data_IF_658685437777
#
_entry.id   IF_658685437777
#
_cell.length_a   1.000
_cell.length_b   1.000
_cell.length_c   1.000
_cell.angle_alpha   90.00
_cell.angle_beta   90.00
_cell.angle_gamma   90.00
#
_symmetry.space_group_name_H-M   'P 1'
#
loop_
_entity.id
_entity.type
_entity.pdbx_description
1 polymer ?
#
# COMPACT_ATOMS: atom_id res chain seq x y z
N UNK A 1 -3.25 -51.87 -65.49
CA UNK A 1 -2.73 -51.42 -65.36
C UNK A 1 -2.96 -49.99 -64.45
N UNK A 2 -1.67 -50.02 -63.12
CA UNK A 2 -1.97 -48.71 -62.29
C UNK A 2 -2.98 -48.90 -60.85
N UNK A 3 -1.98 -49.63 -59.75
CA UNK A 3 -2.27 -50.22 -58.66
C UNK A 3 -2.50 -48.77 -57.82
N UNK A 4 -3.94 -49.05 -57.15
CA UNK A 4 -3.90 -48.66 -55.51
C UNK A 4 -2.97 -48.74 -54.47
N UNK A 5 -2.80 -47.27 -53.68
CA UNK A 5 -1.88 -47.36 -52.57
C UNK A 5 -2.94 -47.47 -51.53
N UNK A 6 -2.82 -48.14 -50.57
CA UNK A 6 -3.21 -48.41 -49.23
C UNK A 6 -2.72 -47.13 -48.08
N UNK A 7 -3.15 -46.78 -47.16
CA UNK A 7 -3.13 -46.02 -46.36
C UNK A 7 -1.75 -47.03 -45.15
N UNK A 8 -0.80 -46.08 -44.67
CA UNK A 8 -0.28 -46.89 -43.81
C UNK A 8 -0.63 -46.58 -41.93
N UNK A 9 -0.68 -47.54 -41.44
CA UNK A 9 -0.97 -47.13 -40.06
C UNK A 9 0.15 -46.67 -39.32
N UNK A 10 0.23 -45.32 -38.63
CA UNK A 10 0.72 -44.58 -37.37
C UNK A 10 -0.07 -44.86 -35.84
N UNK A 11 1.09 -45.88 -35.15
CA UNK A 11 0.54 -45.72 -34.00
C UNK A 11 1.70 -44.61 -32.99
N UNK A 12 1.00 -44.37 -32.18
CA UNK A 12 1.14 -43.42 -30.49
C UNK A 12 2.03 -42.23 -30.66
N UNK A 13 1.91 -41.03 -30.16
CA UNK A 13 2.20 -41.04 -28.62
C UNK A 13 1.43 -39.68 -27.94
N UNK A 14 0.81 -39.74 -26.87
CA UNK A 14 1.26 -39.39 -25.49
C UNK A 14 0.96 -37.53 -25.68
N UNK A 15 -0.15 -37.33 -25.71
CA UNK A 15 -0.61 -35.25 -25.85
C UNK A 15 -1.34 -35.19 -24.36
N UNK A 16 -0.85 -35.63 -23.22
CA UNK A 16 -1.41 -35.06 -22.26
C UNK A 16 -1.99 -33.68 -21.80
N UNK A 17 -3.52 -33.61 -21.97
CA UNK A 17 -4.01 -32.21 -22.01
C UNK A 17 -3.96 -31.99 -20.80
N UNK A 18 -2.86 -30.81 -20.51
CA UNK A 18 -3.21 -30.13 -19.59
C UNK A 18 -4.28 -29.31 -19.00
N UNK A 19 -5.28 -29.72 -18.36
CA UNK A 19 -6.31 -28.80 -18.16
C UNK A 19 -5.96 -27.27 -17.33
N UNK A 20 -5.62 -26.36 -17.61
CA UNK A 20 -4.97 -25.15 -17.18
C UNK A 20 -6.02 -24.89 -16.08
N UNK A 21 -6.89 -25.17 -15.21
CA UNK A 21 -7.74 -25.12 -14.70
C UNK A 21 -6.92 -24.13 -13.28
N UNK A 22 -6.66 -22.61 -13.53
CA UNK A 22 -6.39 -22.29 -12.42
C UNK A 22 -7.89 -21.21 -11.95
N UNK A 23 -7.74 -22.41 -10.90
CA UNK A 23 -8.13 -22.01 -9.63
C UNK A 23 -7.52 -20.60 -9.04
N UNK A 24 -8.19 -19.24 -8.68
CA UNK A 24 -7.47 -19.04 -8.29
C UNK A 24 -7.74 -18.94 -6.24
N UNK A 25 -7.11 -19.19 -5.76
CA UNK A 25 -6.75 -19.74 -4.59
C UNK A 25 -7.05 -18.74 -3.71
N UNK A 26 -8.42 -18.46 -3.26
CA UNK A 26 -9.00 -17.74 -1.98
C UNK A 26 -7.84 -18.18 -0.97
N UNK A 27 -7.13 -17.50 -0.55
CA UNK A 27 -6.12 -17.96 0.87
C UNK A 27 -5.45 -16.05 0.48
N UNK A 28 -6.29 -14.73 0.04
CA UNK A 28 -5.16 -13.35 1.10
C UNK A 28 -5.14 -13.33 2.74
N UNK A 29 -4.34 -14.18 3.19
CA UNK A 29 -3.20 -13.72 4.36
C UNK A 29 -3.00 -12.32 4.24
N UNK A 30 -3.38 -11.65 5.63
CA UNK A 30 -3.16 -10.08 5.72
C UNK A 30 -1.52 -9.71 6.22
N UNK A 31 -0.89 -10.78 5.77
CA UNK A 31 1.02 -10.99 5.94
C UNK A 31 1.71 -10.26 4.54
N UNK A 32 1.66 -10.35 4.39
CA UNK A 32 1.89 -10.34 2.13
C UNK A 32 1.99 -9.03 2.03
N UNK A 33 1.11 -7.65 3.30
CA UNK A 33 1.17 -6.56 2.82
C UNK A 33 2.29 -5.59 3.40
N UNK A 34 2.65 -6.38 4.20
CA UNK A 34 3.04 -5.22 5.18
C UNK A 34 5.10 -4.78 4.95
N UNK A 35 5.49 -5.85 4.14
CA UNK A 35 7.11 -5.73 3.94
C UNK A 35 6.81 -4.67 2.48
N UNK A 36 5.70 -5.15 1.79
CA UNK A 36 6.16 -3.83 0.33
C UNK A 36 6.34 -2.14 1.05
N UNK A 37 5.46 -2.11 2.03
CA UNK A 37 5.10 -0.56 2.62
C UNK A 37 6.74 0.01 3.44
N UNK A 38 7.47 -0.92 3.56
CA UNK A 38 8.38 -0.60 4.25
C UNK A 38 10.15 -0.53 2.78
N UNK A 39 9.85 -1.08 2.09
CA UNK A 39 10.62 -1.55 0.61
C UNK A 39 11.19 0.27 0.50
N UNK A 40 12.64 0.04 1.10
CA UNK A 40 13.45 0.88 0.70
C UNK A 40 13.47 2.33 2.26
N UNK A 41 12.41 1.84 2.89
CA UNK A 41 12.03 3.09 3.79
C UNK A 41 13.51 2.57 4.72
N UNK A 42 14.47 3.50 5.04
CA UNK A 42 15.28 3.59 6.01
C UNK A 42 15.00 4.15 7.66
N UNK A 43 14.31 3.39 8.40
CA UNK A 43 13.54 3.71 9.41
C UNK A 43 14.53 4.71 10.37
N UNK A 44 13.81 5.85 10.56
CA UNK A 44 14.14 6.89 11.20
C UNK A 44 13.21 7.67 11.98
N UNK A 45 12.86 8.27 12.92
CA UNK A 45 11.42 9.18 13.71
C UNK A 45 11.04 10.13 12.48
N UNK A 46 11.68 10.47 11.73
CA UNK A 46 11.66 11.36 10.44
C UNK A 46 10.78 10.94 9.91
N UNK A 47 11.45 9.63 8.81
CA UNK A 47 11.28 8.88 7.77
C UNK A 47 10.02 8.53 8.02
N UNK A 48 9.52 7.73 9.43
CA UNK A 48 8.59 7.18 9.71
C UNK A 48 7.43 8.22 9.60
N UNK A 49 7.65 9.01 10.06
CA UNK A 49 6.54 10.56 10.44
C UNK A 49 6.25 10.81 8.51
N UNK A 50 7.14 11.25 7.79
CA UNK A 50 6.75 11.48 7.03
C UNK A 50 6.53 10.93 6.11
N UNK A 51 6.81 9.38 6.17
CA UNK A 51 5.67 8.05 5.35
C UNK A 51 4.34 7.97 6.18
N UNK A 52 4.12 8.23 7.28
CA UNK A 52 2.62 8.25 7.79
C UNK A 52 1.97 9.30 7.45
N UNK A 53 2.32 10.59 6.89
CA UNK A 53 1.75 11.69 7.00
C UNK A 53 1.37 11.44 5.40
N UNK A 54 2.16 11.14 4.41
CA UNK A 54 2.03 11.02 2.96
C UNK A 54 1.27 9.81 2.86
N UNK A 55 1.27 8.61 3.22
CA UNK A 55 0.41 7.69 3.19
C UNK A 55 -1.04 8.22 3.62
N UNK A 56 -1.30 8.93 4.63
CA UNK A 56 -2.74 9.33 4.79
C UNK A 56 -2.74 10.44 3.66
N UNK A 57 -2.18 11.66 3.67
CA UNK A 57 -2.86 12.48 2.48
C UNK A 57 -3.05 11.96 1.25
N UNK A 58 -2.15 10.50 0.78
CA UNK A 58 -2.97 10.25 -0.80
C UNK A 58 -3.96 9.64 -0.55
N UNK A 59 -4.42 8.86 0.43
CA UNK A 59 -5.38 8.09 0.73
C UNK A 59 -6.53 8.84 1.02
N UNK A 60 -6.41 10.56 1.56
CA UNK A 60 -7.63 11.11 0.97
C UNK A 60 -8.08 11.87 0.01
N UNK A 61 -6.85 11.34 -0.70
CA UNK A 61 -6.67 12.01 -1.96
C UNK A 61 -7.52 11.15 -3.20
N UNK A 62 -7.94 9.68 -2.60
CA UNK A 62 -8.47 8.79 -3.46
C UNK A 62 -7.45 7.68 -3.66
N UNK A 63 -6.39 7.83 -3.14
CA UNK A 63 -5.18 6.36 -3.79
C UNK A 63 -3.77 6.09 -2.39
N UNK A 64 -4.48 4.84 -2.67
CA UNK A 64 -3.50 4.01 -2.33
C UNK A 64 -2.43 3.63 -2.55
N UNK A 65 -1.07 3.10 -1.93
CA UNK A 65 0.11 3.06 -2.03
C UNK A 65 0.01 1.46 -2.44
N UNK A 66 1.00 1.32 -3.11
CA UNK A 66 1.00 -0.09 -3.20
C UNK A 66 2.60 -0.47 -3.17
N UNK A 67 3.30 0.52 -2.63
CA UNK A 67 4.51 0.04 -2.02
C UNK A 67 4.74 1.26 -0.94
N UNK A 68 6.46 0.94 -0.10
CA UNK A 68 6.83 2.15 0.84
C UNK A 68 6.59 3.43 0.01
N UNK A 69 6.97 4.57 1.42
CA UNK A 69 7.01 6.50 0.95
C UNK A 69 8.22 6.43 0.39
N UNK A 70 8.58 6.14 -0.97
CA UNK A 70 10.08 6.57 -1.28
C UNK A 70 10.80 8.14 -1.14
N UNK A 71 10.01 8.44 -1.25
CA UNK A 71 10.23 10.32 -0.65
C UNK A 71 9.42 11.31 -1.72
N UNK A 72 9.92 12.84 -1.79
CA UNK A 72 8.95 13.68 -2.29
C UNK A 72 8.69 13.80 -3.36
N UNK A 73 10.19 13.29 -4.30
CA UNK A 73 10.16 13.56 -5.47
C UNK A 73 10.91 11.98 -6.32
N UNK A 74 9.98 11.27 -6.14
CA UNK A 74 10.66 10.01 -6.23
C UNK A 74 9.22 9.24 -6.97
N UNK A 75 9.13 8.42 -7.52
CA UNK A 75 7.59 8.05 -8.01
C UNK A 75 7.22 7.08 -7.56
N UNK A 76 5.98 7.31 -6.85
CA UNK A 76 5.63 6.23 -6.11
C UNK A 76 4.61 4.99 -6.78
N UNK A 77 4.74 3.77 -7.00
CA UNK A 77 3.42 3.52 -7.01
C UNK A 77 2.34 3.11 -6.68
N UNK A 78 0.99 3.53 -7.27
CA UNK A 78 -0.22 3.80 -6.25
C UNK A 78 -1.39 3.37 -7.11
N UNK A 79 -2.48 2.80 -6.67
CA UNK A 79 -3.58 2.71 -6.79
C UNK A 79 -4.92 3.60 -6.82
N UNK A 80 -5.60 4.24 -8.25
CA UNK A 80 -6.75 4.44 -7.89
C UNK A 80 -7.32 4.01 -7.03
N UNK A 81 -8.53 4.55 -5.46
CA UNK A 81 -9.31 3.89 -5.15
C UNK A 81 -10.81 4.27 -6.18
N UNK A 82 -10.80 5.28 -7.07
CA UNK A 82 -11.80 5.89 -7.26
C UNK A 82 -12.29 4.84 -8.99
N UNK A 83 -11.70 3.90 -9.26
CA UNK A 83 -11.66 3.18 -10.73
C UNK A 83 -10.49 2.02 -10.74
N UNK A 84 -9.79 1.56 -9.72
CA UNK A 84 -8.97 0.50 -9.84
C UNK A 84 -7.55 0.73 -9.82
N UNK A 85 -7.33 1.59 -11.44
CA UNK A 85 -6.29 1.83 -11.99
C UNK A 85 -4.69 1.77 -11.26
N UNK A 86 -3.68 0.88 -11.70
CA UNK A 86 -2.62 1.61 -11.09
C UNK A 86 -1.47 1.52 -11.95
N UNK A 87 -0.53 3.18 -11.40
CA UNK A 87 0.61 3.34 -12.15
C UNK A 87 1.54 3.75 -11.23
N UNK A 88 2.15 4.69 -11.32
CA UNK A 88 3.33 5.96 -10.49
C UNK A 88 2.95 7.07 -10.74
N UNK A 89 3.39 7.79 -9.38
CA UNK A 89 2.91 9.47 -9.31
C UNK A 89 3.89 9.98 -8.08
N UNK A 90 4.39 10.88 -8.28
CA UNK A 90 4.88 11.90 -7.63
C UNK A 90 4.25 12.04 -6.59
N UNK A 91 4.76 12.02 -5.43
CA UNK A 91 4.05 12.15 -4.07
C UNK A 91 4.27 13.89 -4.00
N UNK A 92 4.94 15.29 -4.56
CA UNK A 92 4.37 16.01 -4.49
C UNK A 92 3.56 16.59 -5.58
N UNK A 93 3.33 15.85 -6.42
CA UNK A 93 1.84 16.26 -7.26
C UNK A 93 0.43 15.35 -6.62
N UNK A 94 0.56 14.49 -5.90
CA UNK A 94 -0.18 13.91 -5.31
C UNK A 94 -0.69 14.40 -4.40
N UNK A 95 0.07 14.80 -3.07
CA UNK A 95 -0.26 15.87 -2.26
C UNK A 95 -0.78 17.08 -2.28
N UNK A 96 -0.81 18.16 -3.81
CA UNK A 96 -1.49 18.70 -3.73
C UNK A 96 -2.49 19.26 -4.50
N UNK A 97 -2.92 17.74 -5.08
CA UNK A 97 -4.32 17.03 -5.87
C UNK A 97 -3.94 18.04 -7.15
N UNK A 98 -3.15 17.33 -7.59
CA UNK A 98 -2.45 17.78 -9.27
C UNK A 98 -1.90 16.42 -9.93
N UNK A 99 -2.33 16.46 -10.93
CA UNK A 99 -3.60 17.40 -12.14
C UNK A 99 -5.10 16.74 -11.74
N UNK A 100 -5.96 18.31 -12.19
CA UNK A 100 -7.61 17.52 -12.21
C UNK A 100 -7.63 16.10 -12.76
N UNK A 101 -7.37 16.26 -13.81
CA UNK A 101 -7.26 14.66 -14.45
C UNK A 101 -6.49 13.91 -13.65
N UNK A 102 -7.26 12.65 -13.01
CA UNK A 102 -6.31 11.82 -12.04
C UNK A 102 -5.10 10.72 -12.94
N UNK A 103 -5.91 10.17 -14.05
CA UNK A 103 -5.19 9.39 -14.98
C UNK A 103 -6.27 9.24 -16.11
N UNK A 104 -5.60 8.70 -17.36
CA UNK A 104 -6.17 8.40 -18.65
C UNK A 104 -7.57 7.22 -18.48
N UNK A 105 -8.51 7.82 -19.11
CA UNK A 105 -9.53 6.58 -18.81
C UNK A 105 -10.04 6.66 -17.55
N UNK A 106 -9.72 7.50 -16.61
CA UNK A 106 -10.40 7.68 -14.98
C UNK A 106 -12.30 7.99 -15.17
N UNK A 107 -13.05 7.53 -14.51
CA UNK A 107 -14.22 8.72 -14.25
C UNK A 107 -14.51 10.17 -14.70
N UNK A 108 -15.16 10.25 -15.60
CA UNK A 108 -15.50 11.88 -15.74
C UNK A 108 -15.11 12.74 -15.05
N UNK A 109 -14.14 14.14 -15.18
CA UNK A 109 -14.34 14.82 -14.16
C UNK A 109 -14.82 15.27 -12.92
N UNK A 110 -16.14 15.72 -13.68
CA UNK A 110 -17.68 16.05 -12.98
C UNK A 110 -18.15 14.92 -12.25
N UNK A 111 -17.22 13.89 -12.02
CA UNK A 111 -17.79 12.76 -10.80
C UNK A 111 -17.15 12.77 -10.05
N UNK A 112 -15.88 13.22 -10.28
CA UNK A 112 -14.49 12.95 -9.01
C UNK A 112 -15.42 13.56 -7.52
N UNK A 113 -15.57 14.49 -7.45
CA UNK A 113 -16.05 15.12 -5.82
C UNK A 113 -16.77 14.35 -5.34
N UNK A 114 -17.81 13.35 -6.05
CA UNK A 114 -18.58 12.43 -5.56
C UNK A 114 -17.97 11.00 -5.04
N UNK A 115 -16.95 10.48 -5.58
CA UNK A 115 -16.48 9.63 -5.73
C UNK A 115 -15.75 9.66 -4.60
N UNK A 116 -14.53 10.39 -4.28
CA UNK A 116 -13.59 11.09 -3.26
C UNK A 116 -14.89 11.50 -1.64
N UNK A 117 -15.73 12.28 -1.99
CA UNK A 117 -16.52 12.20 -1.11
C UNK A 117 -16.91 10.95 -0.22
N UNK A 118 -17.43 9.53 -1.06
CA UNK A 118 -17.37 8.36 -0.53
C UNK A 118 -16.48 7.58 0.17
N UNK A 119 -15.10 7.87 -0.69
CA UNK A 119 -13.88 7.49 0.02
C UNK A 119 -13.58 7.81 1.67
N UNK A 120 -13.88 8.90 1.55
CA UNK A 120 -13.21 9.81 2.57
C UNK A 120 -14.73 9.65 3.75
N UNK A 121 -15.61 8.82 3.24
CA UNK A 121 -16.53 8.43 4.56
C UNK A 121 -15.89 7.02 5.19
N UNK A 122 -15.58 5.96 4.23
CA UNK A 122 -15.12 5.08 4.58
C UNK A 122 -13.55 5.32 5.01
N UNK A 123 -13.22 6.16 5.18
CA UNK A 123 -11.49 6.50 5.95
C UNK A 123 -12.13 6.74 7.28
N UNK A 124 -13.72 7.48 7.25
CA UNK A 124 -14.15 7.80 8.92
C UNK A 124 -14.65 6.72 9.85
N UNK A 125 -15.25 5.54 9.24
CA UNK A 125 -15.82 4.19 9.40
C UNK A 125 -14.28 3.86 10.16
N UNK A 126 -14.61 3.74 11.56
CA UNK A 126 -13.78 2.75 12.58
C UNK A 126 -12.88 1.65 12.01
N UNK A 127 -11.70 1.29 11.86
CA UNK A 127 -11.08 0.61 11.70
C UNK A 127 -11.09 -0.99 12.03
N UNK A 128 -11.51 -2.10 11.45
CA UNK A 128 -11.73 -3.51 11.73
C UNK A 128 -10.31 -4.11 12.22
N UNK A 129 -9.10 -3.31 12.51
CA UNK A 129 -7.81 -3.96 12.40
C UNK A 129 -7.73 -4.93 13.82
N UNK A 130 -7.42 -5.85 13.52
CA UNK A 130 -7.16 -6.67 14.77
C UNK A 130 -5.95 -6.37 15.32
N UNK A 131 -4.91 -5.83 15.00
CA UNK A 131 -3.34 -5.37 15.39
C UNK A 131 -3.62 -4.17 15.96
N UNK A 132 -3.37 -3.53 17.09
CA UNK A 132 -3.55 -2.36 17.34
C UNK A 132 -2.37 -1.40 17.45
N UNK A 133 -2.48 -0.41 16.40
CA UNK A 133 -1.81 0.71 15.72
C UNK A 133 -1.95 2.23 16.59
N UNK A 134 -0.92 2.73 16.32
CA UNK A 134 -0.69 4.18 17.63
C UNK A 134 -1.78 4.96 16.50
N UNK A 135 -2.91 5.31 17.34
CA UNK A 135 -3.73 5.90 17.11
C UNK A 135 -3.88 7.43 17.94
N UNK A 136 -3.17 7.80 18.97
CA UNK A 136 -2.92 8.75 19.84
C UNK A 136 -1.41 9.51 19.94
N UNK A 137 -1.16 10.67 20.37
CA UNK A 137 0.00 10.90 20.58
C UNK A 137 0.95 10.08 21.37
N UNK A 138 0.48 9.78 22.78
CA UNK A 138 1.28 8.92 23.47
C UNK A 138 1.86 7.19 22.92
N UNK A 139 0.90 7.01 22.26
CA UNK A 139 0.98 5.23 21.87
C UNK A 139 2.26 5.78 20.25
N UNK A 140 2.10 6.78 19.79
CA UNK A 140 2.82 7.13 18.70
C UNK A 140 4.53 7.21 19.24
N UNK A 141 4.73 7.66 21.05
CA UNK A 141 5.66 8.35 20.85
C UNK A 141 6.18 6.55 21.62
N UNK A 142 5.53 5.63 22.46
CA UNK A 142 5.94 4.27 22.51
C UNK A 142 6.08 3.64 21.81
N UNK A 143 5.69 3.86 19.99
CA UNK A 143 6.01 3.19 19.05
C UNK A 143 7.68 3.50 18.57
N UNK A 144 7.54 4.68 18.30
CA UNK A 144 9.06 4.56 18.61
C UNK A 144 10.11 4.62 19.25
N UNK A 145 9.59 4.08 20.77
CA UNK A 145 10.80 3.84 21.57
C UNK A 145 10.96 2.32 21.51
N UNK A 146 9.92 1.56 21.18
CA UNK A 146 9.78 -0.07 20.43
C UNK A 146 10.86 -0.02 19.18
N UNK A 147 10.67 0.74 18.36
CA UNK A 147 11.19 0.83 16.93
C UNK A 147 13.04 1.29 17.37
N UNK A 148 13.62 2.21 18.25
CA UNK A 148 14.12 2.50 18.39
C UNK A 148 15.31 1.24 19.42
N UNK A 149 14.63 0.74 20.18
CA UNK A 149 15.24 -0.50 21.31
C UNK A 149 14.93 -1.64 20.33
N UNK A 150 14.26 -1.86 19.33
CA UNK A 150 14.42 -2.77 17.79
C UNK A 150 15.58 -3.02 17.33
N UNK A 151 15.95 -1.86 16.89
CA UNK A 151 16.97 -0.92 16.14
C UNK A 151 18.44 -1.68 17.29
N UNK A 152 18.20 -0.62 17.94
CA UNK A 152 20.06 -1.24 19.32
C UNK A 152 19.91 -2.67 19.27
N UNK A 153 18.95 -3.53 19.67
CA UNK A 153 18.69 -4.91 19.89
C UNK A 153 19.12 -5.87 18.49
N UNK A 154 19.32 -5.01 17.13
CA UNK A 154 19.40 -6.06 16.03
C UNK A 154 18.03 -6.66 15.97
N UNK A 155 17.23 -6.50 16.74
CA UNK A 155 15.54 -7.30 16.20
C UNK A 155 14.98 -7.29 15.16
N UNK A 156 15.45 -7.45 14.23
CA UNK A 156 14.11 -7.61 12.68
C UNK A 156 13.03 -7.52 13.03
N UNK A 157 12.50 -8.32 13.33
CA UNK A 157 10.95 -8.84 13.23
C UNK A 157 10.10 -8.02 14.14
N UNK A 158 11.07 -7.23 15.43
CA UNK A 158 10.01 -6.48 16.40
C UNK A 158 10.34 -5.59 15.40
N UNK A 159 11.31 -4.94 15.00
CA UNK A 159 11.25 -3.72 14.17
C UNK A 159 10.22 -3.74 12.49
N UNK A 160 9.83 -4.54 11.78
CA UNK A 160 9.21 -5.36 11.20
C UNK A 160 7.53 -4.99 11.63
N UNK A 161 7.50 -5.74 12.59
CA UNK A 161 6.04 -5.86 13.45
C UNK A 161 5.51 -4.18 13.71
N UNK A 162 6.32 -3.48 14.52
CA UNK A 162 6.06 -1.85 14.80
C UNK A 162 5.85 -1.30 13.52
N UNK A 163 6.98 -1.72 12.37
CA UNK A 163 7.06 -0.33 11.33
C UNK A 163 5.33 -0.77 10.27
N UNK A 164 4.67 -2.03 10.73
CA UNK A 164 3.76 -2.84 10.08
C UNK A 164 2.51 -1.87 10.25
N UNK A 165 2.34 -1.70 12.31
CA UNK A 165 1.49 -1.13 12.63
C UNK A 165 1.55 0.37 12.71
N UNK A 166 2.45 1.04 12.11
CA UNK A 166 2.65 2.29 12.00
C UNK A 166 2.03 2.52 10.27
N UNK A 167 2.24 2.27 9.00
CA UNK A 167 2.72 2.41 7.91
C UNK A 167 1.55 1.17 7.21
N UNK A 168 1.07 0.19 7.83
CA UNK A 168 0.76 -0.90 6.64
C UNK A 168 -0.79 -0.33 6.57
N UNK A 169 -1.24 -1.34 5.46
CA UNK A 169 -2.66 -0.70 4.80
C UNK A 169 -3.82 -0.86 5.92
N UNK A 170 -4.26 0.09 5.98
CA UNK A 170 -5.62 -0.09 6.99
C UNK A 170 -5.93 2.10 6.86
N UNK A 171 -7.92 1.71 6.21
CA UNK A 171 -8.30 2.53 6.58
C UNK A 171 -8.29 3.82 7.70
N UNK A 172 -7.68 3.77 8.77
CA UNK A 172 -7.66 4.89 9.66
C UNK A 172 -6.06 5.49 9.58
N UNK A 173 -5.61 6.10 8.23
CA UNK A 173 -4.44 6.21 8.06
C UNK A 173 -4.57 7.63 8.43
N UNK A 174 -5.38 8.66 8.43
CA UNK A 174 -5.90 9.37 9.17
C UNK A 174 -5.78 9.94 10.63
N UNK A 175 -6.31 8.63 11.11
CA UNK A 175 -5.75 8.81 12.46
C UNK A 175 -4.62 8.43 13.32
N UNK A 176 -3.96 7.88 12.34
CA UNK A 176 -2.56 7.74 12.43
C UNK A 176 -1.59 8.92 12.04
N UNK A 177 -1.45 9.66 11.24
CA UNK A 177 -1.02 11.07 10.90
C UNK A 177 -1.77 11.95 11.78
N UNK A 178 -3.08 12.06 12.36
CA UNK A 178 -3.35 13.02 13.49
C UNK A 178 -2.26 12.55 14.98
N UNK A 179 -2.50 11.51 14.81
CA UNK A 179 -1.63 11.37 16.57
C UNK A 179 -0.04 11.59 16.36
N UNK A 180 0.70 11.20 14.90
CA UNK A 180 1.71 11.40 14.51
C UNK A 180 2.14 13.13 14.75
N UNK A 181 1.02 13.93 14.18
CA UNK A 181 1.33 14.90 14.25
C UNK A 181 0.68 15.90 15.85
N UNK A 182 0.23 15.17 16.52
CA UNK A 182 -0.08 15.68 18.09
C UNK A 182 1.09 15.22 18.48
N UNK A 183 1.56 14.40 18.64
CA UNK A 183 3.35 13.81 19.14
C UNK A 183 4.19 15.01 19.11
N UNK A 184 4.17 14.93 17.54
CA UNK A 184 5.44 16.43 16.95
C UNK A 184 5.41 17.73 17.79
N UNK A 185 3.96 18.25 18.27
CA UNK A 185 3.56 19.45 19.14
C UNK A 185 4.03 19.21 19.74
N UNK A 186 3.88 18.15 20.85
CA UNK A 186 3.84 17.95 22.33
C UNK A 186 5.58 17.84 22.47
N UNK A 187 6.23 17.35 21.63
CA UNK A 187 7.46 16.81 21.82
C UNK A 187 8.36 17.17 20.11
N UNK A 188 8.55 18.59 20.45
CA UNK A 188 9.22 19.15 19.31
C UNK A 188 10.70 18.66 18.95
N UNK A 189 11.18 17.98 17.61
CA UNK A 189 12.04 17.68 17.83
C UNK A 189 13.08 18.73 17.47
N UNK A 190 14.62 18.61 19.07
CA UNK A 190 15.79 19.28 18.74
C UNK A 190 16.12 19.47 17.37
N UNK A 191 16.44 20.80 17.02
CA UNK A 191 16.84 21.39 15.50
C UNK A 191 18.51 20.98 15.52
N UNK A 192 18.47 19.87 14.72
CA UNK A 192 19.82 19.67 14.08
C UNK A 192 20.66 20.81 13.10
#
# INVERSE_FOLDING_TARGET
>A
MATTPSPTPHHNENGTRMSNDRTPGNGDGHTTGTSAYLAGLKPSVRNITSAAIAVARIDELGWAPLGGYPGSDVLWPVRCLVCGWTGTRFYSHLRRARPAIRHRECLPQSEHPAALAKLKERARSACECSAAHPTTAEQVAQAFEAIAEAQLRGDTARLLAELGRFLGPCPATGARAAAVTAHLTASPPSKS
#
